data_IF_940958502790
#
_entry.id   IF_940958502790
#
_cell.length_a   1.000
_cell.length_b   1.000
_cell.length_c   1.000
_cell.angle_alpha   90.00
_cell.angle_beta   90.00
_cell.angle_gamma   90.00
#
_symmetry.space_group_name_H-M   'P 1'
#
loop_
_entity.id
_entity.type
_entity.pdbx_description
1 polymer ?
#
# COMPACT_ATOMS: atom_id res chain seq x y z
N UNK A 1 -0.04 9.42 10.07
CA UNK A 1 -0.71 7.92 9.89
C UNK A 1 -1.03 7.40 11.02
N UNK A 2 -2.28 6.04 10.95
CA UNK A 2 -2.15 5.41 11.58
C UNK A 2 -2.38 4.05 11.49
N UNK A 3 -2.70 2.95 12.48
CA UNK A 3 -2.63 1.78 12.64
C UNK A 3 -4.02 1.68 12.92
N UNK A 4 -4.66 0.68 12.42
CA UNK A 4 -5.69 0.73 12.62
C UNK A 4 -6.24 -0.72 12.42
N UNK A 5 -7.09 -1.56 13.33
CA UNK A 5 -7.42 -3.01 13.37
C UNK A 5 -8.76 -3.12 12.93
N UNK A 6 -8.85 -4.21 12.53
CA UNK A 6 -10.53 -5.02 11.56
C UNK A 6 -11.25 -6.00 12.22
N UNK A 7 -12.05 -6.08 13.27
CA UNK A 7 -12.04 -7.30 13.38
C UNK A 7 -13.30 -7.83 13.04
N UNK A 8 -13.20 -9.26 12.74
CA UNK A 8 -14.73 -9.86 12.54
C UNK A 8 -15.14 -10.54 13.95
N UNK A 9 -16.49 -9.96 14.34
CA UNK A 9 -17.35 -10.49 15.59
C UNK A 9 -17.51 -11.94 15.38
N UNK A 10 -17.73 -12.27 14.35
CA UNK A 10 -17.77 -14.45 13.91
C UNK A 10 -16.56 -14.86 14.20
N UNK A 11 -15.71 -14.65 13.48
CA UNK A 11 -14.69 -15.34 13.42
C UNK A 11 -13.57 -15.26 14.34
N UNK A 12 -13.53 -14.10 15.06
CA UNK A 12 -12.61 -13.34 16.08
C UNK A 12 -11.07 -12.91 15.07
N UNK A 13 -11.07 -13.06 13.87
CA UNK A 13 -10.23 -12.80 13.33
C UNK A 13 -9.76 -11.40 13.01
N UNK A 14 -8.17 -11.10 13.40
CA UNK A 14 -8.22 -9.00 13.33
C UNK A 14 -7.61 -9.12 12.11
N UNK A 15 -7.70 -8.46 11.63
CA UNK A 15 -7.18 -7.88 10.48
C UNK A 15 -6.46 -6.51 10.76
N UNK A 16 -4.63 -6.27 10.63
CA UNK A 16 -4.39 -5.03 10.99
C UNK A 16 -3.56 -4.13 9.55
N UNK A 17 -3.65 -3.18 9.65
CA UNK A 17 -4.16 -2.00 8.25
C UNK A 17 -3.43 -0.74 8.81
N UNK A 18 -2.56 -0.07 7.66
CA UNK A 18 -2.39 1.30 8.06
C UNK A 18 -3.19 2.40 6.95
N UNK A 19 -3.38 3.12 7.58
CA UNK A 19 -3.92 4.71 6.62
C UNK A 19 -3.46 5.53 7.34
N UNK A 20 -3.77 6.76 6.23
CA UNK A 20 -3.31 8.21 6.68
C UNK A 20 -3.93 9.28 7.44
N UNK A 21 -5.49 8.84 7.51
CA UNK A 21 -6.21 9.79 8.30
C UNK A 21 -6.93 9.65 9.03
N UNK A 22 -8.21 8.16 8.30
CA UNK A 22 -9.20 7.99 8.98
C UNK A 22 -9.09 6.08 8.53
N UNK A 23 -9.68 5.16 9.34
CA UNK A 23 -9.62 3.86 9.28
C UNK A 23 -11.04 4.03 9.01
N UNK A 24 -12.73 4.23 9.40
CA UNK A 24 -13.45 4.52 8.67
C UNK A 24 -13.51 4.75 7.46
N UNK A 25 -13.08 5.71 6.35
CA UNK A 25 -12.64 6.26 5.39
C UNK A 25 -12.17 4.66 4.62
N UNK A 26 -11.34 4.65 5.04
CA UNK A 26 -10.20 3.17 4.68
C UNK A 26 -11.07 2.22 4.20
N UNK A 27 -12.04 2.03 5.43
CA UNK A 27 -12.69 0.58 5.53
C UNK A 27 -14.31 0.64 4.01
N UNK A 28 -14.43 2.00 4.23
CA UNK A 28 -15.42 2.03 3.48
C UNK A 28 -14.52 2.00 1.85
N UNK A 29 -13.91 1.72 1.15
CA UNK A 29 -12.70 2.31 0.45
C UNK A 29 -13.11 0.79 0.43
N UNK A 30 -12.71 0.21 1.13
CA UNK A 30 -12.71 -1.41 1.42
C UNK A 30 -14.29 -2.33 0.79
N UNK A 31 -15.13 -1.56 1.17
CA UNK A 31 -16.43 -2.19 0.79
C UNK A 31 -16.52 -1.95 -0.44
N UNK A 32 -16.07 -0.16 -1.16
CA UNK A 32 -15.99 -0.46 -2.56
C UNK A 32 -15.10 -1.21 -3.10
N UNK A 33 -14.05 -1.60 -3.02
CA UNK A 33 -12.96 -2.41 -3.64
C UNK A 33 -14.11 -3.65 -3.44
N UNK A 34 -14.47 -4.31 -2.81
CA UNK A 34 -15.18 -5.52 -2.90
C UNK A 34 -16.28 -5.57 -3.16
N UNK A 35 -17.04 -4.42 -4.39
CA UNK A 35 -18.37 -4.22 -5.24
C UNK A 35 -17.83 -4.81 -6.70
N UNK A 36 -16.03 -3.95 -6.51
CA UNK A 36 -15.51 -3.87 -8.14
C UNK A 36 -14.63 -5.86 -8.16
N UNK A 37 -15.03 -6.37 -7.15
CA UNK A 37 -14.69 -7.84 -7.80
C UNK A 37 -13.04 -7.88 -7.50
N UNK A 38 -12.47 -7.46 -6.56
CA UNK A 38 -10.79 -7.51 -5.95
C UNK A 38 -10.68 -8.54 -5.43
N UNK A 39 -10.33 -9.71 -5.70
CA UNK A 39 -9.22 -11.02 -5.29
C UNK A 39 -8.49 -10.95 -3.99
N UNK A 40 -8.77 -10.61 -2.53
CA UNK A 40 -7.91 -10.98 -1.63
C UNK A 40 -8.68 -11.44 -0.69
N UNK A 41 -8.17 -12.03 0.43
CA UNK A 41 -8.56 -12.83 1.25
C UNK A 41 -9.29 -11.88 2.26
N UNK A 42 -8.96 -10.96 2.70
CA UNK A 42 -10.67 -10.00 3.31
C UNK A 42 -11.69 -9.89 2.86
N UNK A 43 -11.68 -9.70 1.07
CA UNK A 43 -13.02 -9.67 0.79
C UNK A 43 -14.08 -10.83 0.34
N UNK A 44 -12.94 -11.77 0.90
CA UNK A 44 -14.04 -13.45 0.73
C UNK A 44 -14.60 -13.37 2.32
N UNK A 45 -13.65 -12.84 3.43
CA UNK A 45 -14.11 -12.83 4.71
C UNK A 45 -15.37 -11.86 4.61
N UNK A 46 -15.11 -10.88 3.98
CA UNK A 46 -16.25 -9.90 3.86
C UNK A 46 -17.20 -10.05 3.28
N UNK A 47 -17.26 -10.72 2.60
CA UNK A 47 -18.80 -11.41 1.95
C UNK A 47 -19.15 -12.83 2.11
N UNK A 48 -18.47 -13.50 2.75
CA UNK A 48 -19.02 -14.64 3.99
C UNK A 48 -19.48 -14.23 4.78
N UNK A 49 -19.15 -13.18 5.46
CA UNK A 49 -19.39 -12.72 7.31
C UNK A 49 -20.30 -11.84 7.21
N UNK A 50 -20.71 -11.00 5.93
CA UNK A 50 -21.32 -9.55 6.00
C UNK A 50 -20.24 -8.73 6.70
N UNK A 51 -20.68 -7.42 5.86
CA UNK A 51 -20.00 -5.86 6.55
C UNK A 51 -20.14 -5.87 7.71
N UNK A 52 -21.44 -5.76 7.94
CA UNK A 52 -22.11 -5.35 9.50
C UNK A 52 -21.00 -5.92 10.60
N UNK A 53 -20.77 -7.51 10.81
CA UNK A 53 -19.99 -7.82 11.41
C UNK A 53 -19.06 -7.64 11.45
N UNK A 54 -17.92 -6.99 10.80
CA UNK A 54 -16.70 -6.32 11.38
C UNK A 54 -17.14 -4.93 11.70
N UNK A 55 -15.72 -4.88 13.04
CA UNK A 55 -15.81 -3.41 13.62
C UNK A 55 -14.46 -2.93 13.25
N UNK A 56 -14.52 -1.77 13.16
CA UNK A 56 -12.84 -1.26 13.24
C UNK A 56 -12.92 -0.35 13.94
N UNK A 57 -11.29 0.22 14.30
CA UNK A 57 -11.33 0.63 15.50
C UNK A 57 -9.51 1.01 15.28
N UNK A 58 -9.47 2.00 15.46
CA UNK A 58 -8.24 2.76 15.55
C UNK A 58 -7.45 2.36 16.70
N UNK A 59 -6.39 2.10 15.98
CA UNK A 59 -4.94 0.94 17.15
C UNK A 59 -4.43 2.20 18.12
N UNK A 60 -3.70 2.68 16.90
CA UNK A 60 -2.84 4.10 17.62
C UNK A 60 -1.88 5.13 16.10
N UNK A 61 -2.41 6.24 16.66
CA UNK A 61 -1.65 7.38 15.41
C UNK A 61 -0.40 7.25 15.70
N UNK A 62 0.85 7.32 14.55
CA UNK A 62 2.19 7.38 13.95
C UNK A 62 2.27 8.72 13.41
N UNK A 63 3.48 9.22 14.12
CA UNK A 63 4.14 10.80 13.57
C UNK A 63 4.83 10.26 12.25
N UNK A 64 5.78 9.54 12.45
CA UNK A 64 7.09 9.47 11.72
C UNK A 64 6.39 7.19 11.11
N UNK A 65 6.86 7.61 9.98
CA UNK A 65 6.85 5.76 8.96
C UNK A 65 7.63 4.88 10.26
N UNK A 66 9.05 5.04 10.77
CA UNK A 66 9.06 4.17 11.51
C UNK A 66 8.21 3.67 12.71
N UNK A 67 8.14 4.73 13.18
CA UNK A 67 7.23 4.47 14.19
C UNK A 67 5.64 3.75 13.79
N UNK A 68 5.48 3.73 13.08
CA UNK A 68 4.15 3.36 12.22
C UNK A 68 5.06 1.77 11.80
N UNK A 69 5.91 1.43 11.58
CA UNK A 69 5.87 -0.14 11.02
C UNK A 69 6.34 -0.35 12.65
N UNK A 70 6.59 0.42 13.68
CA UNK A 70 6.97 -0.72 15.22
C UNK A 70 5.48 -0.57 15.63
N UNK A 71 4.67 0.00 15.43
CA UNK A 71 3.60 0.06 16.42
C UNK A 71 2.21 -0.86 15.18
N UNK A 72 2.35 -0.73 13.41
CA UNK A 72 1.94 -1.90 13.20
C UNK A 72 2.85 -3.66 13.57
N UNK A 73 3.56 -3.28 13.60
CA UNK A 73 4.24 -4.58 14.00
C UNK A 73 4.26 -5.53 15.62
N UNK A 74 3.49 -4.27 16.25
CA UNK A 74 3.32 -4.42 17.50
C UNK A 74 1.78 -5.56 17.95
N UNK A 75 0.87 -4.27 16.53
CA UNK A 75 -0.61 -4.89 16.19
C UNK A 75 -0.70 -5.90 15.88
N UNK A 76 0.46 -6.67 15.19
CA UNK A 76 0.29 -8.04 14.33
C UNK A 76 0.55 -8.54 15.66
N UNK A 77 1.52 -8.76 16.18
CA UNK A 77 1.88 -9.57 17.47
C UNK A 77 1.48 -9.70 18.28
N UNK A 78 0.11 -8.98 19.07
CA UNK A 78 -0.51 -8.55 20.30
C UNK A 78 -2.37 -9.00 19.74
N UNK A 79 -2.29 -8.75 18.48
CA UNK A 79 -3.56 -9.58 18.20
C UNK A 79 -3.51 -11.12 17.57
N UNK A 80 -2.57 -11.67 17.11
CA UNK A 80 -2.20 -12.43 15.83
C UNK A 80 -2.35 -12.28 14.34
N UNK A 81 -2.71 -11.25 14.01
CA UNK A 81 -3.70 -10.09 13.08
C UNK A 81 -2.94 -11.06 11.96
N UNK A 82 -4.07 -11.24 11.00
CA UNK A 82 -3.91 -10.72 9.33
C UNK A 82 -2.75 -9.71 8.78
N UNK A 83 -2.59 -9.35 8.25
CA UNK A 83 -1.97 -7.76 7.39
C UNK A 83 -2.95 -7.60 6.09
N UNK A 84 -3.51 -6.21 6.40
CA UNK A 84 -4.33 -5.67 5.05
C UNK A 84 -2.89 -5.17 4.46
N UNK A 85 -1.99 -4.80 5.18
CA UNK A 85 -1.41 -3.68 4.16
C UNK A 85 -0.90 -4.67 2.92
N UNK A 86 -0.82 -3.43 2.01
CA UNK A 86 -0.49 -4.40 0.21
C UNK A 86 -2.12 -4.88 -0.75
N UNK A 87 -2.97 -4.45 0.29
CA UNK A 87 -4.26 -5.07 -0.35
C UNK A 87 -4.73 -4.37 -0.87
N UNK A 88 -5.16 -3.77 -2.56
CA UNK A 88 -5.71 -3.34 -3.03
C UNK A 88 -7.17 -2.73 -2.76
N UNK A 89 -7.45 -1.65 -2.82
CA UNK A 89 -8.76 -1.16 -2.78
C UNK A 89 -9.24 -0.49 -3.93
N UNK A 90 -8.72 -0.07 -5.27
CA UNK A 90 -9.09 0.32 -6.47
C UNK A 90 -8.27 -0.49 -7.58
N UNK A 91 -9.21 -1.06 -8.48
CA UNK A 91 -8.80 -1.16 -9.89
C UNK A 91 -8.14 0.39 -10.06
N UNK A 92 -6.45 -0.08 -9.77
CA UNK A 92 -5.89 1.17 -10.67
C UNK A 92 -6.31 1.66 -11.74
N UNK A 93 -5.91 2.94 -12.35
CA UNK A 93 -5.86 2.93 -14.10
C UNK A 93 -5.45 1.81 -14.63
N UNK A 94 -4.50 1.23 -14.40
CA UNK A 94 -3.81 0.23 -15.57
C UNK A 94 -4.79 -0.92 -15.85
N UNK A 95 -5.83 -1.40 -15.28
CA UNK A 95 -6.59 -2.44 -15.19
C UNK A 95 -8.29 -1.97 -16.31
N UNK A 96 -8.29 -1.28 -17.10
CA UNK A 96 -9.41 -1.00 -18.20
C UNK A 96 -8.82 -2.30 -19.01
N UNK A 97 -9.01 -3.62 -18.31
CA UNK A 97 -9.88 -4.26 -19.23
C UNK A 97 -11.35 -4.15 -19.57
N UNK A 98 -11.35 -3.43 -20.79
CA UNK A 98 -12.49 -3.40 -20.88
C UNK A 98 -13.40 -4.60 -20.81
N UNK A 99 -14.57 -4.58 -20.41
CA UNK A 99 -15.67 -5.65 -20.13
C UNK A 99 -16.18 -6.08 -20.97
N UNK A 100 -15.96 -7.02 -21.68
CA UNK A 100 -16.29 -7.60 -22.94
C UNK A 100 -17.67 -8.36 -22.33
N UNK A 101 -18.98 -8.71 -22.59
CA UNK A 101 -19.79 -9.72 -22.11
C UNK A 101 -19.97 -10.71 -22.91
N UNK A 102 -19.64 -11.78 -21.68
CA UNK A 102 -19.50 -12.82 -21.94
C UNK A 102 -21.10 -13.11 -22.19
N UNK A 103 -21.37 -13.79 -23.67
CA UNK A 103 -22.43 -14.17 -24.21
C UNK A 103 -21.96 -15.68 -23.89
N UNK A 104 -23.00 -16.78 -23.01
CA UNK A 104 -22.95 -18.32 -22.88
C UNK A 104 -23.25 -18.88 -24.31
N UNK A 105 -22.82 -19.65 -24.14
CA UNK A 105 -22.90 -20.68 -25.75
C UNK A 105 -22.45 -22.22 -24.90
N UNK A 106 -23.09 -23.11 -24.71
CA UNK A 106 -23.06 -24.67 -24.16
C UNK A 106 -22.61 -25.24 -25.45
N UNK A 107 -22.60 -26.48 -24.94
CA UNK A 107 -22.54 -27.89 -25.79
C UNK A 107 -20.68 -27.50 -26.46
N UNK A 108 -19.74 -28.72 -26.81
CA UNK A 108 -20.40 -30.27 -26.81
C UNK A 108 -19.16 -31.08 -26.86
N UNK A 109 -19.23 -32.12 -25.49
CA UNK A 109 -18.65 -33.24 -25.85
C UNK A 109 -17.15 -33.54 -26.71
N UNK A 110 -16.32 -34.35 -26.02
CA UNK A 110 -15.79 -35.91 -26.16
C UNK A 110 -14.99 -35.82 -27.27
N UNK A 111 -13.77 -36.08 -27.04
CA UNK A 111 -13.41 -37.73 -27.10
C UNK A 111 -11.83 -37.85 -27.08
N UNK A 112 -11.82 -39.31 -26.36
CA UNK A 112 -10.93 -39.88 -26.00
C UNK A 112 -9.45 -40.58 -26.94
N UNK A 113 -8.51 -40.97 -26.41
CA UNK A 113 -7.68 -41.79 -26.54
C UNK A 113 -6.27 -42.43 -25.76
N UNK A 114 -6.04 -43.27 -25.31
CA UNK A 114 -5.29 -44.37 -24.45
C UNK A 114 -3.17 -44.04 -25.14
N UNK A 115 -3.09 -44.06 -23.88
CA UNK A 115 -2.22 -45.75 -23.20
C UNK A 115 -1.19 -45.79 -23.90
N UNK A 116 0.24 -45.50 -23.42
CA UNK A 116 1.15 -46.61 -22.95
C UNK A 116 2.15 -46.44 -22.18
N UNK A 117 2.16 -47.48 -21.15
CA UNK A 117 2.39 -48.14 -19.81
C UNK A 117 4.48 -48.50 -20.25
N UNK A 118 5.42 -48.28 -19.72
CA UNK A 118 6.41 -49.36 -18.95
C UNK A 118 7.02 -48.80 -17.83
N UNK A 119 7.06 -49.67 -16.92
CA UNK A 119 8.17 -49.62 -15.96
C UNK A 119 9.32 -49.23 -16.32
N UNK A 120 10.33 -48.53 -14.58
CA UNK A 120 11.02 -49.71 -13.77
C UNK A 120 11.55 -48.44 -12.74
N UNK A 121 11.73 -49.19 -11.18
CA UNK A 121 12.60 -48.45 -10.03
C UNK A 121 13.41 -49.69 -9.79
N UNK A 122 14.54 -49.75 -8.80
CA UNK A 122 14.97 -48.92 -8.05
C UNK A 122 16.27 -48.71 -7.45
N UNK A 123 16.97 -47.89 -7.18
CA UNK A 123 18.70 -48.66 -6.55
C UNK A 123 18.95 -47.52 -5.60
N UNK A 124 19.66 -47.61 -4.51
CA UNK A 124 19.82 -47.62 -3.49
C UNK A 124 21.16 -46.41 -2.91
N UNK A 125 20.38 -45.76 -1.75
CA UNK A 125 21.29 -45.67 -0.78
C UNK A 125 22.78 -44.13 -0.29
N UNK A 126 22.61 -43.33 0.80
CA UNK A 126 23.71 -42.96 1.48
C UNK A 126 23.27 -41.25 1.47
N UNK A 127 23.01 -40.76 3.04
CA UNK A 127 23.69 -39.01 3.70
C UNK A 127 24.74 -39.19 3.89
N UNK A 128 25.08 -38.30 4.46
CA UNK A 128 24.61 -36.53 4.51
C UNK A 128 25.68 -35.74 4.33
N UNK A 129 25.42 -34.22 5.04
CA UNK A 129 26.15 -33.36 4.64
C UNK A 129 25.58 -32.01 4.48
N UNK A 130 25.70 -30.74 5.93
CA UNK A 130 25.63 -29.65 6.04
C UNK A 130 26.12 -28.25 5.22
N UNK A 131 25.08 -27.86 6.00
CA UNK A 131 25.31 -25.59 5.60
C UNK A 131 25.53 -25.25 4.00
N UNK A 132 24.89 -24.13 3.89
CA UNK A 132 25.72 -23.06 3.41
C UNK A 132 24.56 -22.00 2.51
N UNK A 133 24.46 -21.18 2.98
CA UNK A 133 24.22 -19.93 2.15
C UNK A 133 22.68 -19.34 1.77
N UNK A 134 22.07 -18.47 2.69
CA UNK A 134 21.30 -17.24 1.88
C UNK A 134 21.28 -16.81 0.86
N UNK A 135 20.33 -16.60 -0.09
CA UNK A 135 21.28 -16.34 -1.24
C UNK A 135 20.68 -15.09 -1.58
N UNK A 136 21.99 -13.77 -1.38
CA UNK A 136 22.37 -12.88 -1.54
C UNK A 136 22.18 -12.66 -3.29
N UNK A 137 21.21 -12.22 -3.39
CA UNK A 137 20.78 -11.46 -4.89
C UNK A 137 21.70 -10.00 -5.26
N UNK A 138 22.76 -10.17 -5.08
CA UNK A 138 23.28 -9.41 -6.38
C UNK A 138 23.46 -10.11 -7.52
N UNK A 139 22.54 -9.49 -8.25
CA UNK A 139 22.26 -9.54 -9.76
C UNK A 139 22.77 -8.36 -10.18
N UNK A 140 23.65 -8.25 -11.22
CA UNK A 140 24.35 -7.00 -11.66
C UNK A 140 23.46 -5.87 -12.62
N UNK A 141 24.14 -4.64 -12.40
CA UNK A 141 24.42 -3.84 -13.27
C UNK A 141 24.48 -2.68 -12.85
N UNK A 142 25.48 -2.35 -12.19
CA UNK A 142 26.04 -0.89 -11.68
C UNK A 142 25.79 0.22 -12.51
N UNK A 143 25.26 -0.03 -13.96
CA UNK A 143 24.48 1.21 -14.58
C UNK A 143 23.06 0.89 -14.06
N UNK A 144 22.33 0.25 -13.61
CA UNK A 144 21.15 0.21 -13.89
C UNK A 144 20.93 1.06 -12.44
N UNK A 145 21.94 0.44 -11.49
CA UNK A 145 21.30 0.75 -9.90
C UNK A 145 21.92 2.76 -9.87
N UNK A 146 23.19 3.63 -10.59
CA UNK A 146 23.08 4.39 -10.92
C UNK A 146 21.96 5.44 -11.17
N UNK A 147 21.27 4.47 -12.59
CA UNK A 147 20.09 5.59 -13.10
C UNK A 147 18.87 5.61 -12.54
N UNK A 148 19.02 4.47 -11.42
CA UNK A 148 17.73 4.46 -10.18
C UNK A 148 18.19 5.05 -9.51
N UNK A 149 19.50 5.57 -9.36
CA UNK A 149 19.39 6.19 -7.88
C UNK A 149 19.73 8.07 -8.56
N UNK A 150 19.99 8.56 -9.76
CA UNK A 150 20.05 9.60 -10.35
C UNK A 150 18.45 10.37 -10.17
N UNK A 151 17.96 8.74 -11.28
CA UNK A 151 16.40 9.60 -10.54
C UNK A 151 15.56 9.67 -10.25
N UNK A 152 15.80 9.63 -9.20
CA UNK A 152 14.77 9.48 -7.40
C UNK A 152 15.61 10.74 -6.79
N UNK A 153 16.82 11.12 -7.57
CA UNK A 153 17.57 12.37 -6.79
C UNK A 153 16.97 13.89 -7.60
N UNK A 154 16.76 13.56 -8.82
CA UNK A 154 16.02 14.48 -9.67
C UNK A 154 14.96 14.68 -9.43
N UNK A 155 13.97 13.93 -8.77
CA UNK A 155 12.46 14.26 -8.35
C UNK A 155 12.46 14.40 -6.60
N UNK A 156 13.87 14.54 -5.97
CA UNK A 156 13.78 15.01 -4.82
C UNK A 156 13.83 16.74 -4.75
N UNK A 157 15.03 16.76 -5.71
CA UNK A 157 15.83 17.92 -6.29
C UNK A 157 14.21 19.22 -6.32
N UNK A 158 13.10 18.43 -7.23
CA UNK A 158 11.60 19.62 -7.79
C UNK A 158 10.65 19.39 -6.76
N UNK A 159 10.80 18.50 -5.60
CA UNK A 159 9.97 18.48 -4.81
C UNK A 159 10.66 19.74 -3.61
N UNK A 160 11.83 19.51 -3.65
CA UNK A 160 12.44 20.99 -2.56
C UNK A 160 12.45 22.32 -3.29
N UNK A 161 12.57 22.42 -4.23
CA UNK A 161 12.57 23.27 -5.53
C UNK A 161 11.41 23.95 -5.39
N UNK A 162 10.18 23.33 -5.60
CA UNK A 162 8.82 23.74 -5.73
C UNK A 162 8.55 24.19 -4.30
N UNK A 163 8.91 23.71 -3.20
CA UNK A 163 8.78 23.93 -1.37
C UNK A 163 9.58 25.52 -1.54
N UNK A 164 10.74 25.46 -1.93
CA UNK A 164 12.02 26.50 -1.62
C UNK A 164 11.12 27.77 -2.44
N UNK A 165 10.22 27.49 -3.61
CA UNK A 165 9.71 28.63 -4.13
C UNK A 165 9.04 29.05 -3.77
N UNK A 166 7.94 28.22 -2.88
CA UNK A 166 6.49 28.80 -2.26
C UNK A 166 7.08 29.58 -1.17
N UNK A 167 8.48 29.49 -0.29
CA UNK A 167 8.68 30.06 0.76
C UNK A 167 8.90 31.31 0.19
N UNK A 168 9.90 31.48 -1.05
CA UNK A 168 10.75 32.48 -1.12
C UNK A 168 9.50 33.69 -1.84
N UNK A 169 8.39 33.19 -1.99
CA UNK A 169 7.21 33.98 -3.35
C UNK A 169 6.26 34.38 -2.06
N UNK A 170 5.96 33.82 -0.44
CA UNK A 170 5.83 33.75 0.59
C UNK A 170 6.47 34.90 1.68
N UNK A 171 7.71 35.05 1.43
CA UNK A 171 8.54 35.92 2.04
C UNK A 171 8.79 37.43 1.58
N UNK A 172 8.22 37.04 0.00
CA UNK A 172 8.05 38.22 -0.68
C UNK A 172 6.85 38.77 -0.27
N UNK A 173 5.63 38.44 -0.31
CA UNK A 173 4.76 38.65 0.36
C UNK A 173 4.87 39.73 1.47
N UNK A 174 5.07 38.73 2.50
CA UNK A 174 5.53 39.35 3.69
C UNK A 174 6.78 40.55 4.02
N UNK A 175 7.34 40.74 2.82
CA UNK A 175 8.39 41.57 2.75
C UNK A 175 7.47 42.99 2.34
N UNK A 176 6.31 42.68 1.28
CA UNK A 176 5.56 43.41 0.51
C UNK A 176 5.22 44.34 1.51
N UNK A 177 4.39 43.62 2.44
CA UNK A 177 3.46 43.69 3.60
C UNK A 177 4.20 44.66 4.70
N UNK A 178 5.19 44.23 5.25
CA UNK A 178 6.39 44.90 5.98
C UNK A 178 6.33 46.44 5.14
N UNK A 179 6.91 46.95 4.17
CA UNK A 179 7.70 47.48 3.43
C UNK A 179 5.99 48.73 3.39
N UNK A 180 5.01 48.42 3.05
CA UNK A 180 3.96 49.05 3.08
C UNK A 180 3.07 49.20 4.78
N UNK A 181 3.45 48.66 5.84
CA UNK A 181 3.57 49.22 7.16
C UNK A 181 4.23 50.46 7.15
N UNK A 182 5.57 50.23 7.21
CA UNK A 182 6.55 51.33 7.46
C UNK A 182 6.60 52.51 6.34
N UNK A 183 5.99 52.15 5.32
CA UNK A 183 5.56 53.41 4.67
C UNK A 183 4.56 54.42 5.30
N UNK A 184 3.24 53.51 5.86
CA UNK A 184 2.11 54.02 6.43
C UNK A 184 2.57 54.47 7.87
N UNK A 185 3.58 54.00 8.41
CA UNK A 185 3.80 54.51 10.03
C UNK A 185 5.13 55.79 9.61
N UNK A 186 5.78 56.16 9.09
CA UNK A 186 6.12 57.03 8.46
C UNK A 186 5.55 58.61 8.57
N UNK A 187 4.14 58.29 8.03
CA UNK A 187 3.39 59.62 7.92
C UNK A 187 2.56 59.85 8.66
N UNK A 188 2.06 58.89 9.72
CA UNK A 188 1.58 59.22 10.84
C UNK A 188 2.59 59.91 12.21
N UNK A 189 3.64 59.39 12.27
CA UNK A 189 4.77 60.22 13.11
C UNK A 189 5.22 61.71 12.93
N UNK A 190 4.48 62.09 11.59
CA UNK A 190 4.88 63.66 10.74
C UNK A 190 3.74 64.09 10.82
N UNK A 191 2.66 64.42 11.96
CA UNK A 191 1.55 65.27 11.79
C UNK A 191 1.23 65.16 13.42
N UNK A 192 2.11 64.87 14.14
CA UNK A 192 2.00 64.89 15.39
C UNK A 192 3.48 66.11 15.83
#
# INVERSE_FOLDING_TARGET
MLVYTLTNNITGDVWVGTCKDSSDERFMQLQEAMALGIKAQIYKDLRDFGVQNFTVEDYAVAYDRDELKDIFDEAMEIHNGKSLTGVKTTLGKTSIAKVAPLKSSVSSAAKRKTLSTTSIEPKRAAAPLTNEKIASGRTGSAKKEKLIKERLAEEKAEREASKLKQIREQADEMAAIMARLDSRGSTVNKRR
#
